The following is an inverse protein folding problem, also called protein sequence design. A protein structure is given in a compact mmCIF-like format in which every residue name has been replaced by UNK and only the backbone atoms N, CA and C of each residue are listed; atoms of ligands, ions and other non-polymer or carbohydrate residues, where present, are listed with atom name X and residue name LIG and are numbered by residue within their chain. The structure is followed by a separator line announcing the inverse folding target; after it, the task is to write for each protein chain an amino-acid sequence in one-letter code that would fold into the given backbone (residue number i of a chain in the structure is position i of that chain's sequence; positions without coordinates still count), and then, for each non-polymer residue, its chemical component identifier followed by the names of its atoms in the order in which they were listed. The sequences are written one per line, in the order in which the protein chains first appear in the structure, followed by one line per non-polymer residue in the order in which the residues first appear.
data_IF_496302949533
#
_entry.id   IF_496302949533
#
_cell.length_a   1.000
_cell.length_b   1.000
_cell.length_c   1.000
_cell.angle_alpha   90.00
_cell.angle_beta   90.00
_cell.angle_gamma   90.00
#
_symmetry.space_group_name_H-M   'P 1'
#
loop_
_entity.id
_entity.type
_entity.pdbx_description
1 polymer ?
#
# COMPACT_ATOMS: atom_id res chain seq x y z
N UNK A 1 8.32 30.67 28.00
CA UNK A 1 8.96 29.44 28.31
C UNK A 1 8.62 28.39 26.69
N UNK A 2 9.81 28.48 25.71
CA UNK A 2 10.27 27.71 24.83
C UNK A 2 10.60 26.37 25.38
N UNK A 3 9.07 25.49 25.22
CA UNK A 3 9.56 24.38 25.59
C UNK A 3 11.11 23.53 24.31
N UNK A 4 12.03 23.57 25.28
CA UNK A 4 13.60 22.67 24.32
C UNK A 4 13.14 21.28 24.33
N UNK A 5 12.46 20.81 24.26
CA UNK A 5 12.44 19.15 24.52
C UNK A 5 10.99 18.63 24.27
N UNK A 6 10.74 17.67 23.19
CA UNK A 6 9.67 16.60 23.38
C UNK A 6 9.01 16.27 24.25
N UNK A 7 7.88 16.09 24.59
CA UNK A 7 7.71 14.89 25.39
C UNK A 7 7.35 13.62 24.90
N UNK A 8 7.79 12.42 25.52
CA UNK A 8 7.26 11.25 25.05
C UNK A 8 5.95 10.79 24.56
N UNK A 9 5.35 11.63 25.08
CA UNK A 9 3.72 11.46 24.68
C UNK A 9 3.57 11.83 23.11
N UNK A 10 4.20 13.35 23.11
CA UNK A 10 4.07 13.71 21.95
C UNK A 10 5.00 12.91 20.32
N UNK A 11 6.29 12.33 21.32
CA UNK A 11 6.86 11.42 20.16
C UNK A 11 6.22 10.57 19.69
N UNK A 12 5.44 9.46 20.85
CA UNK A 12 4.51 8.13 20.81
C UNK A 12 3.56 8.90 19.60
N UNK A 13 2.72 10.11 19.47
CA UNK A 13 1.37 10.14 18.86
C UNK A 13 2.02 10.49 17.77
N UNK A 14 2.82 11.12 17.34
CA UNK A 14 3.72 11.23 15.81
C UNK A 14 4.22 10.26 15.09
N UNK A 15 4.55 8.87 16.09
CA UNK A 15 5.31 7.83 15.62
C UNK A 15 4.06 6.73 15.63
N UNK A 16 3.20 6.63 16.11
CA UNK A 16 1.68 6.15 16.06
C UNK A 16 1.07 6.37 14.45
N UNK A 17 0.83 8.00 14.21
CA UNK A 17 -0.04 8.32 13.48
C UNK A 17 1.05 7.53 11.94
N UNK A 18 2.24 7.61 11.97
CA UNK A 18 3.05 7.45 10.54
C UNK A 18 2.98 5.78 10.43
N UNK A 19 2.97 5.32 11.82
CA UNK A 19 2.52 3.96 11.69
C UNK A 19 1.22 3.19 11.18
N UNK A 20 0.03 4.19 11.27
CA UNK A 20 -1.09 3.52 11.05
C UNK A 20 -1.43 4.25 9.16
N UNK A 21 -0.82 5.13 9.09
CA UNK A 21 -0.62 5.76 7.39
C UNK A 21 0.03 4.60 7.20
N UNK A 22 1.02 3.98 7.12
CA UNK A 22 1.91 3.37 6.88
C UNK A 22 1.58 1.97 7.02
N UNK A 23 0.68 1.30 7.65
CA UNK A 23 -0.24 0.13 7.61
C UNK A 23 -1.48 0.60 6.25
N UNK A 24 -2.26 1.51 6.37
CA UNK A 24 -2.93 1.48 5.60
C UNK A 24 -2.27 1.83 4.25
N UNK A 25 -1.17 1.94 3.88
CA UNK A 25 -0.58 2.03 2.41
C UNK A 25 -0.09 0.74 2.42
N UNK A 26 0.44 -0.37 3.09
CA UNK A 26 0.67 -1.83 3.03
C UNK A 26 -0.21 -2.32 2.51
N UNK A 27 -2.02 -1.90 2.43
CA UNK A 27 -2.63 -2.86 2.31
C UNK A 27 -2.61 -2.69 0.14
N UNK A 28 -2.32 -1.61 0.12
CA UNK A 28 -2.21 -0.90 -1.55
C UNK A 28 -1.09 -1.61 -2.24
N UNK A 29 0.26 -2.30 -1.04
CA UNK A 29 1.49 -2.59 -1.64
C UNK A 29 1.48 -4.40 -1.41
N UNK A 30 0.02 -4.75 -1.25
CA UNK A 30 0.15 -6.70 -0.41
C UNK A 30 -1.04 -7.20 -0.92
N UNK A 31 -2.13 -6.13 -1.25
CA UNK A 31 -3.42 -6.84 -1.76
C UNK A 31 -3.30 -6.27 -2.87
N UNK A 32 -3.14 -7.48 -3.61
CA UNK A 32 -3.89 -6.87 -5.37
C UNK A 32 -5.14 -6.46 -5.71
N UNK A 33 -6.14 -7.45 -4.96
CA UNK A 33 -7.70 -6.66 -5.11
C UNK A 33 -7.76 -5.48 -4.67
N UNK A 34 -7.18 -5.21 -3.71
CA UNK A 34 -7.14 -3.62 -2.99
C UNK A 34 -6.84 -2.38 -4.73
N UNK A 35 -5.69 -3.14 -5.29
CA UNK A 35 -4.67 -2.17 -6.06
C UNK A 35 -5.84 -2.24 -7.30
N UNK A 36 -6.38 -3.20 -7.91
CA UNK A 36 -7.17 -3.29 -9.00
C UNK A 36 -8.66 -2.59 -8.69
N UNK A 37 -8.71 -2.72 -7.59
CA UNK A 37 -10.29 -1.51 -7.35
C UNK A 37 -9.88 -0.06 -7.13
N UNK A 38 -8.52 -0.05 -6.58
CA UNK A 38 -8.03 1.51 -6.88
C UNK A 38 -6.58 2.05 -7.34
N UNK A 39 -6.59 1.65 -8.63
CA UNK A 39 -5.03 1.70 -9.39
C UNK A 39 -4.78 2.84 -9.06
N UNK A 40 -5.78 4.07 -9.48
CA UNK A 40 -4.69 5.20 -9.03
C UNK A 40 -3.72 5.68 -7.74
N UNK A 41 -3.89 4.89 -6.28
CA UNK A 41 -3.30 5.14 -5.46
C UNK A 41 -1.76 4.61 -5.66
N UNK A 42 -1.07 3.61 -7.20
CA UNK A 42 0.30 3.10 -7.68
C UNK A 42 0.98 4.09 -9.10
N UNK A 43 -0.36 4.52 -9.64
CA UNK A 43 -0.25 6.11 -10.60
C UNK A 43 0.42 7.08 -10.50
N UNK A 44 1.41 7.12 -10.45
CA UNK A 44 2.61 7.99 -10.56
C UNK A 44 2.67 9.59 -11.47
N UNK A 45 1.29 9.51 -12.38
CA UNK A 45 0.94 10.28 -13.16
C UNK A 45 0.02 10.99 -12.88
N UNK A 46 -0.58 10.62 -11.61
CA UNK A 46 -1.81 11.25 -11.10
C UNK A 46 -0.97 12.28 -9.96
N UNK A 47 -1.26 13.36 -10.46
CA UNK A 47 -0.75 14.50 -8.81
C UNK A 47 -0.68 14.04 -7.22
N UNK A 48 -2.00 13.50 -7.18
CA UNK A 48 -2.49 13.48 -5.63
C UNK A 48 -1.40 11.95 -5.12
N UNK A 49 -1.64 11.07 -6.52
CA UNK A 49 -0.48 10.11 -5.81
C UNK A 49 0.73 10.60 -5.43
N UNK A 50 1.13 10.91 -6.55
CA UNK A 50 2.84 11.57 -6.52
C UNK A 50 3.07 12.36 -5.08
N UNK A 51 1.78 13.34 -4.50
CA UNK A 51 2.52 14.32 -3.82
C UNK A 51 2.28 13.50 -2.66
N UNK A 52 1.72 11.78 -2.41
CA UNK A 52 1.45 11.33 -1.06
C UNK A 52 2.90 10.88 -1.34
N UNK A 53 3.03 9.53 -2.38
CA UNK A 53 4.75 9.52 -2.26
C UNK A 53 5.81 10.12 -1.62
N UNK A 54 5.63 11.76 -2.27
CA UNK A 54 6.89 12.68 -1.74
C UNK A 54 7.21 12.41 -0.55
N UNK A 55 5.70 13.07 -0.10
CA UNK A 55 5.71 13.28 1.17
C UNK A 55 5.85 12.02 2.23
N UNK A 56 5.26 10.58 1.63
CA UNK A 56 5.95 9.59 2.86
C UNK A 56 6.90 9.65 2.63
N UNK A 57 7.72 9.69 1.79
CA UNK A 57 9.70 9.86 1.72
C UNK A 57 10.19 10.53 2.85
N UNK A 58 9.61 11.55 2.55
CA UNK A 58 10.35 12.90 3.17
C UNK A 58 9.81 12.14 4.86
N UNK A 59 8.69 11.60 5.32
CA UNK A 59 8.25 11.02 7.07
C UNK A 59 9.29 9.84 6.96
N UNK A 60 9.52 9.31 6.10
CA UNK A 60 10.15 7.74 6.32
C UNK A 60 11.89 8.25 6.47
N UNK A 61 12.04 9.40 5.61
CA UNK A 61 14.13 10.31 5.89
C UNK A 61 13.88 10.37 7.45
N UNK A 62 12.87 11.07 8.10
CA UNK A 62 12.88 12.10 8.95
C UNK A 62 12.51 10.89 10.24
N UNK A 63 12.28 9.66 10.24
CA UNK A 63 11.70 8.91 11.06
C UNK A 63 13.18 8.49 11.96
N UNK A 64 13.07 8.34 13.45
CA UNK A 64 14.40 8.30 13.85
C UNK A 64 14.46 6.59 14.52
N UNK A 65 16.00 6.13 13.83
CA UNK A 65 16.15 4.92 14.90
C UNK A 65 16.20 4.72 16.41
N UNK A 66 16.51 5.68 16.43
CA UNK A 66 16.21 5.78 17.71
C UNK A 66 15.35 6.91 19.08
N UNK A 67 14.32 6.45 19.56
CA UNK A 67 12.84 7.55 19.75
C UNK A 67 13.45 8.86 20.58
N UNK A 68 14.67 8.16 21.41
CA UNK A 68 15.17 9.68 22.22
C UNK A 68 16.04 11.09 21.36
N UNK A 69 16.32 10.48 19.90
CA UNK A 69 16.51 11.65 18.93
C UNK A 69 15.43 12.39 18.88
N UNK A 70 14.26 11.76 18.74
CA UNK A 70 13.12 13.15 18.73
C UNK A 70 13.22 14.11 20.32
N UNK A 71 13.87 13.82 21.38
CA UNK A 71 13.47 14.76 22.44
C UNK A 71 14.15 16.08 21.76
N UNK A 72 14.92 16.39 21.00
CA UNK A 72 15.33 17.33 20.45
C UNK A 72 13.95 18.11 19.50
N UNK A 73 13.22 19.38 20.05
CA UNK A 73 12.07 20.14 20.25
C UNK A 73 12.13 20.20 17.97
N UNK A 74 13.75 20.58 17.31
CA UNK A 74 13.64 21.17 16.38
C UNK A 74 13.07 19.98 15.67
N UNK A 75 13.97 18.79 15.68
CA UNK A 75 14.11 17.13 15.24
C UNK A 75 12.42 17.00 14.91
N UNK A 76 11.99 17.08 16.42
CA UNK A 76 10.12 16.27 16.82
C UNK A 76 9.55 17.08 15.74
N UNK A 77 9.56 18.65 15.72
CA UNK A 77 8.85 19.21 15.09
C UNK A 77 8.78 19.32 13.32
N UNK A 78 10.11 19.07 12.65
CA UNK A 78 10.00 18.21 11.21
C UNK A 78 9.73 17.34 11.29
N UNK A 79 9.58 15.93 12.15
CA UNK A 79 9.20 14.82 12.26
C UNK A 79 7.60 15.30 12.08
N UNK A 80 7.22 15.74 12.87
CA UNK A 80 5.83 15.51 13.37
C UNK A 80 5.15 16.61 11.65
N UNK A 81 5.93 17.64 11.28
CA UNK A 81 5.09 18.28 10.05
C UNK A 81 5.19 17.23 8.75
N UNK A 82 6.09 16.58 9.00
CA UNK A 82 6.00 15.45 7.36
C UNK A 82 5.29 14.63 7.77
N UNK A 83 5.22 13.67 9.00
CA UNK A 83 4.16 12.94 9.30
C UNK A 83 2.52 13.31 9.13
N UNK A 84 2.01 14.44 9.54
CA UNK A 84 1.52 15.10 8.72
C UNK A 84 0.93 15.58 7.90
N UNK A 85 2.12 16.17 6.89
CA UNK A 85 1.82 16.25 5.37
C UNK A 85 1.88 14.85 4.40
N UNK A 86 2.32 13.66 5.36
CA UNK A 86 2.12 12.45 4.34
C UNK A 86 0.81 11.92 5.06
N UNK A 87 0.26 12.13 6.08
CA UNK A 87 -1.40 12.24 6.40
C UNK A 87 -2.48 12.44 5.46
N UNK A 88 -2.28 13.58 5.25
CA UNK A 88 -3.05 14.45 4.68
C UNK A 88 -2.84 13.77 3.35
N UNK A 89 -1.62 13.57 2.61
CA UNK A 89 -1.84 14.01 1.39
C UNK A 89 -2.05 12.35 0.87
N UNK A 90 -1.95 11.37 1.67
CA UNK A 90 -2.55 10.09 1.34
C UNK A 90 -3.93 9.86 1.64
N UNK A 91 -4.77 10.59 2.74
CA UNK A 91 -6.06 10.91 2.83
C UNK A 91 -6.45 11.29 1.39
N UNK A 92 -5.91 12.72 1.10
CA UNK A 92 -6.68 13.00 -0.12
C UNK A 92 -6.06 12.30 -1.33
N UNK A 93 -5.45 11.88 -1.70
CA UNK A 93 -5.41 10.52 -2.49
C UNK A 93 -6.24 9.30 -2.70
N UNK A 94 -6.33 8.89 -1.53
CA UNK A 94 -7.63 8.02 -1.32
C UNK A 94 -9.04 8.11 -1.41
N UNK A 95 -9.01 9.49 -1.31
CA UNK A 95 -10.24 9.77 -1.34
C UNK A 95 -10.60 10.47 -2.84
N UNK A 96 -9.65 10.72 -3.58
CA UNK A 96 -9.72 10.29 -5.20
C UNK A 96 -9.80 9.37 -5.66
N UNK A 97 -9.21 8.76 -5.46
CA UNK A 97 -9.05 7.02 -6.07
C UNK A 97 -10.09 6.51 -5.65
N UNK A 98 -11.25 7.00 -4.67
CA UNK A 98 -12.56 6.08 -4.04
C UNK A 98 -13.59 6.84 -4.94
N UNK A 99 -13.34 8.27 -5.44
CA UNK A 99 -13.94 9.26 -6.58
C UNK A 99 -13.86 8.69 -7.53
N UNK A 100 -13.46 8.54 -8.40
CA UNK A 100 -12.60 8.04 -9.70
C UNK A 100 -12.70 6.57 -9.88
N UNK A 101 -12.46 5.88 -9.19
CA UNK A 101 -12.07 4.32 -8.66
C UNK A 101 -11.67 4.09 -9.90
N UNK A 102 -12.34 3.37 -11.39
CA UNK A 102 -11.91 2.80 -12.67
C UNK A 102 -12.58 3.72 -14.08
N UNK A 103 -12.83 5.00 -13.06
CA UNK A 103 -13.53 5.87 -13.92
C UNK A 103 -12.65 6.19 -15.61
N UNK A 104 -11.52 6.34 -15.30
CA UNK A 104 -10.17 6.48 -16.60
C UNK A 104 -10.37 5.66 -17.06
N UNK A 105 -10.89 4.01 -16.69
CA UNK A 105 -10.62 2.66 -17.67
C UNK A 105 -11.61 2.94 -18.76
N UNK A 106 -11.51 2.38 -20.32
CA UNK A 106 -12.62 2.26 -20.86
C UNK A 106 -13.39 1.14 -20.60
N UNK A 107 -14.51 0.70 -20.97
CA UNK A 107 -15.21 -0.44 -20.88
C UNK A 107 -14.68 -1.82 -20.91
N UNK A 108 -13.74 -2.21 -21.79
CA UNK A 108 -12.99 -3.03 -22.35
C UNK A 108 -12.03 -3.41 -20.91
N UNK A 109 -11.32 -2.13 -20.75
CA UNK A 109 -10.42 -2.08 -19.57
C UNK A 109 -10.34 -2.56 -18.27
N UNK A 110 -12.13 -1.99 -18.19
CA UNK A 110 -12.80 -2.26 -16.97
C UNK A 110 -13.20 -3.67 -16.85
N UNK A 111 -13.73 -4.80 -17.89
CA UNK A 111 -13.76 -5.83 -17.69
C UNK A 111 -12.39 -6.78 -17.57
N UNK A 112 -11.25 -6.10 -18.30
CA UNK A 112 -10.34 -7.20 -17.81
C UNK A 112 -9.76 -6.94 -16.24
N UNK A 113 -10.13 -5.55 -16.18
CA UNK A 113 -9.94 -5.70 -14.25
C UNK A 113 -10.65 -6.11 -13.55
N UNK A 114 -11.98 -6.19 -13.68
CA UNK A 114 -12.94 -6.96 -13.28
C UNK A 114 -12.56 -8.85 -12.96
N UNK A 115 -12.11 -9.14 -14.57
CA UNK A 115 -11.91 -10.60 -14.09
C UNK A 115 -10.35 -10.96 -14.10
N UNK A 116 -9.69 -9.74 -13.85
CA UNK A 116 -8.60 -9.73 -12.93
C UNK A 116 -8.91 -10.24 -11.45
N UNK A 117 -9.54 -9.19 -11.09
CA UNK A 117 -10.06 -9.26 -9.34
C UNK A 117 -10.33 -10.30 -9.14
N UNK A 118 -11.69 -11.33 -10.34
CA UNK A 118 -12.04 -12.67 -9.61
C UNK A 118 -10.86 -13.88 -9.72
N UNK A 119 -9.67 -13.59 -10.67
CA UNK A 119 -8.87 -14.66 -10.69
C UNK A 119 -8.09 -14.39 -9.37
N UNK A 120 -7.34 -13.05 -8.86
CA UNK A 120 -7.13 -12.48 -8.10
C UNK A 120 -7.48 -13.27 -6.37
N UNK A 121 -9.07 -13.25 -6.64
CA UNK A 121 -9.43 -13.49 -5.13
C UNK A 121 -9.76 -15.70 -5.34
N UNK A 122 -10.02 -16.20 -6.47
CA UNK A 122 -9.59 -17.76 -6.92
C UNK A 122 -8.01 -17.81 -6.23
N UNK A 123 -6.80 -16.68 -6.75
CA UNK A 123 -5.54 -17.16 -6.04
C UNK A 123 -5.16 -17.33 -5.02
N UNK A 124 -6.24 -16.29 -3.88
CA UNK A 124 -6.14 -16.01 -1.99
C UNK A 124 -6.56 -17.37 -1.55
N UNK A 125 -7.66 -17.93 -2.84
CA UNK A 125 -8.80 -18.68 -1.59
C UNK A 125 -7.87 -20.66 -1.52
N UNK A 126 -7.85 -20.70 0.17
CA UNK A 126 -7.56 -21.62 0.51
C UNK A 126 -8.26 -22.90 0.45
N UNK A 127 -9.52 -22.93 0.02
CA UNK A 127 -10.35 -23.63 -0.29
C UNK A 127 -10.10 -24.67 -1.85
N UNK A 128 -9.20 -23.96 -2.70
CA UNK A 128 -8.67 -24.03 -4.21
C UNK A 128 -7.33 -24.75 -4.18
N UNK A 129 -7.77 -25.89 -5.14
CA UNK A 129 -6.24 -26.77 -5.21
C UNK A 129 -5.30 -25.78 -5.46
N UNK A 130 -3.92 -25.95 -5.00
CA UNK A 130 -2.96 -25.26 -5.48
C UNK A 130 -2.56 -24.98 -6.84
N UNK A 131 -3.00 -26.09 -7.92
CA UNK A 131 -2.71 -26.05 -9.22
C UNK A 131 -3.95 -24.62 -9.41
N UNK A 132 -5.35 -24.59 -9.49
CA UNK A 132 -6.18 -23.51 -9.61
C UNK A 132 -5.78 -22.52 -9.19
N UNK A 133 -4.90 -22.12 -7.84
CA UNK A 133 -4.49 -20.76 -7.55
C UNK A 133 -3.17 -20.51 -8.40
N UNK A 134 -2.30 -21.10 -8.82
CA UNK A 134 -1.35 -20.85 -9.44
C UNK A 134 -1.92 -20.54 -11.03
N UNK A 135 -2.65 -21.38 -11.28
CA UNK A 135 -3.23 -20.92 -12.89
C UNK A 135 -4.06 -19.60 -13.16
N UNK A 136 -4.69 -19.52 -11.86
CA UNK A 136 -5.59 -18.42 -11.67
C UNK A 136 -5.07 -16.53 -11.56
N UNK A 137 -3.66 -17.38 -10.96
CA UNK A 137 -2.73 -16.00 -10.19
C UNK A 137 -1.85 -15.64 -11.90
N UNK A 138 -1.82 -16.50 -12.62
CA UNK A 138 -0.85 -16.62 -13.67
C UNK A 138 -1.71 -15.49 -14.64
N UNK A 139 -2.99 -15.67 -14.78
CA UNK A 139 -4.17 -15.28 -15.97
C UNK A 139 -4.71 -14.23 -15.31
N UNK A 140 -4.71 -13.93 -14.09
CA UNK A 140 -4.66 -12.48 -13.24
C UNK A 140 -3.41 -11.47 -13.75
N UNK A 141 -2.18 -11.28 -14.33
CA UNK A 141 -0.87 -11.02 -14.50
C UNK A 141 -1.16 -10.92 -15.99
N UNK A 142 -1.54 -11.86 -16.59
CA UNK A 142 -1.82 -11.61 -17.93
C UNK A 142 -3.18 -10.62 -18.05
N UNK A 143 -4.46 -10.35 -17.58
CA UNK A 143 -5.57 -9.66 -17.72
C UNK A 143 -5.05 -7.91 -17.36
N UNK A 144 -4.02 -7.85 -16.07
CA UNK A 144 -3.15 -6.56 -15.97
C UNK A 144 -2.06 -6.22 -16.70
N UNK A 145 -1.68 -6.64 -17.35
CA UNK A 145 -0.60 -6.55 -18.10
C UNK A 145 -0.82 -5.03 -18.96
N UNK A 146 0.46 -4.37 -18.82
CA UNK A 146 -0.16 -2.83 -19.34
C UNK A 146 -1.08 -2.30 -19.30
N UNK A 147 -1.91 -2.64 -18.25
CA UNK A 147 -3.21 -1.70 -17.75
C UNK A 147 -3.15 -1.36 -16.21
N UNK A 148 -2.67 -1.75 -15.26
CA UNK A 148 -2.19 -1.08 -14.51
C UNK A 148 -0.46 -1.38 -13.82
N UNK A 149 0.21 -0.38 -13.23
CA UNK A 149 1.51 -0.64 -12.24
C UNK A 149 1.12 -1.76 -11.47
N UNK A 150 1.71 -2.55 -11.46
CA UNK A 150 1.66 -3.95 -10.09
C UNK A 150 2.82 -3.68 -9.24
N UNK A 151 3.04 -3.44 -7.96
CA UNK A 151 3.64 -3.64 -7.25
C UNK A 151 4.60 -4.66 -7.19
N UNK A 152 5.53 -4.81 -7.75
CA UNK A 152 6.57 -6.55 -7.03
C UNK A 152 6.47 -7.01 -5.87
N UNK A 153 6.29 -6.22 -5.13
CA UNK A 153 5.80 -6.68 -3.55
C UNK A 153 4.42 -7.44 -3.69
N UNK A 154 3.93 -7.05 -3.79
CA UNK A 154 2.26 -7.43 -4.28
C UNK A 154 1.92 -8.97 -4.92
N UNK A 155 3.22 -9.31 -6.13
CA UNK A 155 3.59 -10.21 -6.56
C UNK A 155 3.85 -11.16 -6.25
N UNK A 156 4.73 -10.62 -5.19
CA UNK A 156 5.63 -11.56 -4.31
C UNK A 156 5.25 -12.00 -2.94
N UNK A 157 4.38 -11.00 -2.66
CA UNK A 157 3.12 -11.68 -1.59
C UNK A 157 2.06 -12.40 -1.64
N UNK A 158 1.43 -12.88 -2.99
CA UNK A 158 0.75 -13.12 -3.95
C UNK A 158 1.68 -14.89 -3.84
N UNK A 159 2.64 -14.89 -4.48
CA UNK A 159 3.57 -15.95 -4.92
C UNK A 159 3.72 -16.67 -3.97
N UNK A 160 4.20 -16.22 -2.72
CA UNK A 160 4.33 -16.61 -1.53
C UNK A 160 3.31 -17.59 -0.82
N UNK A 161 2.35 -16.74 -1.02
CA UNK A 161 0.77 -17.44 -0.66
C UNK A 161 0.31 -18.61 -1.51
N UNK A 162 0.45 -18.60 -2.33
CA UNK A 162 0.45 -19.45 -3.41
C UNK A 162 1.69 -20.64 -3.60
N UNK A 163 2.91 -20.47 -3.28
CA UNK A 163 3.81 -21.31 -3.06
C UNK A 163 3.94 -22.13 -1.49
N UNK A 164 3.45 -21.17 -0.03
CA UNK A 164 3.94 -21.90 1.45
C UNK A 164 2.76 -22.82 1.14
N UNK A 165 1.44 -22.70 0.75
CA UNK A 165 0.74 -23.98 1.34
C UNK A 165 1.32 -25.06 0.67
N UNK A 166 2.19 -25.41 -0.25
CA UNK A 166 2.61 -26.23 -1.38
C UNK A 166 3.44 -27.41 -0.27
N UNK A 167 4.11 -26.72 0.64
CA UNK A 167 5.19 -27.50 2.05
C UNK A 167 4.03 -28.05 2.56
N UNK A 168 3.28 -27.02 3.22
CA UNK A 168 1.85 -27.96 4.46
C UNK A 168 1.10 -28.99 3.70
N UNK A 169 1.10 -28.69 2.59
CA UNK A 169 0.29 -29.47 2.54
C UNK A 169 0.59 -31.20 1.92
N UNK A 170 2.23 -31.13 1.77
CA UNK A 170 3.17 -32.27 1.08
C UNK A 170 3.80 -33.23 2.20
N UNK A 171 3.76 -32.82 3.69
CA UNK A 171 3.78 -33.05 4.98
C UNK A 171 2.38 -33.73 6.21
N UNK A 172 1.42 -33.55 5.35
CA UNK A 172 -0.08 -34.64 6.16
C UNK A 172 -0.62 -35.50 5.53
#
# INVERSE_FOLDING_TARGET
MRLTRATASQIAKATATHDAVNRRWFEYETDLATIIERPLMTDMREPLTRAFHEARIAADDLRPDDPDELLDIDRFTEYRDAVRAYSVAFSAAETEARRRKQSAFDPLERQRLERARKLVMIAVDEAATPAERRNAYRRARDELDGLIAVPDVACAALERSVAGELEAGSES
#
